data_IF_022116195087
#
_entry.id   IF_022116195087
#
_cell.length_a   1.000
_cell.length_b   1.000
_cell.length_c   1.000
_cell.angle_alpha   90.00
_cell.angle_beta   90.00
_cell.angle_gamma   90.00
#
_symmetry.space_group_name_H-M   'P 1'
#
loop_
_entity.id
_entity.type
_entity.pdbx_description
1 polymer ?
#
# COMPACT_ATOMS: atom_id res chain seq x y z
N UNK A 1 5.39 26.66 63.31
CA UNK A 1 5.24 25.20 62.86
C UNK A 1 6.07 25.13 61.45
N UNK A 2 7.47 24.40 61.48
CA UNK A 2 8.26 23.82 60.49
C UNK A 2 8.31 25.05 58.72
N UNK A 3 9.69 25.82 58.50
CA UNK A 3 10.05 25.85 57.68
C UNK A 3 10.63 25.03 57.10
N UNK A 4 10.95 24.62 55.48
CA UNK A 4 11.64 24.36 54.87
C UNK A 4 12.07 25.35 53.93
N UNK A 5 13.12 26.00 53.43
CA UNK A 5 14.75 25.95 53.18
C UNK A 5 15.14 25.67 52.14
N UNK A 6 15.23 27.17 51.42
CA UNK A 6 15.92 27.04 49.97
C UNK A 6 17.18 26.40 49.88
N UNK A 7 17.76 26.33 48.48
CA UNK A 7 19.49 26.11 48.28
C UNK A 7 19.34 26.42 46.86
N UNK A 8 19.66 27.68 46.66
CA UNK A 8 20.44 28.40 45.92
C UNK A 8 21.84 27.75 45.57
N UNK A 9 22.10 27.79 43.78
CA UNK A 9 23.41 27.86 43.70
C UNK A 9 23.07 28.35 41.99
N UNK A 10 23.23 29.86 41.80
CA UNK A 10 24.36 30.04 40.86
C UNK A 10 24.95 29.24 40.14
N UNK A 11 24.51 30.45 39.17
CA UNK A 11 25.30 31.66 38.68
C UNK A 11 24.89 32.17 37.09
N UNK A 12 24.89 33.74 36.98
CA UNK A 12 25.53 34.84 35.55
C UNK A 12 24.59 34.39 34.80
N UNK A 13 24.31 35.34 33.84
CA UNK A 13 24.53 36.82 34.07
C UNK A 13 23.77 37.50 32.88
N UNK A 14 23.28 38.35 33.70
CA UNK A 14 22.59 39.42 32.87
C UNK A 14 23.09 40.49 31.34
N UNK A 15 21.69 40.16 31.01
CA UNK A 15 21.78 41.65 29.96
C UNK A 15 23.65 42.56 29.34
N UNK A 16 23.52 42.64 27.91
CA UNK A 16 23.92 43.15 27.43
C UNK A 16 23.58 42.80 26.00
N UNK A 17 22.17 43.87 25.72
CA UNK A 17 22.42 44.67 24.87
C UNK A 17 23.95 45.26 24.32
N UNK A 18 24.00 45.71 22.49
CA UNK A 18 23.87 46.41 21.63
C UNK A 18 23.85 46.32 20.09
N UNK A 19 22.56 46.46 19.87
CA UNK A 19 22.98 47.39 18.44
C UNK A 19 23.13 47.15 17.57
N UNK A 20 22.42 46.86 16.19
CA UNK A 20 22.27 47.55 15.09
C UNK A 20 23.77 47.10 14.08
N UNK A 21 23.41 46.26 12.81
CA UNK A 21 24.06 46.76 11.34
C UNK A 21 22.83 46.38 10.91
N UNK A 22 21.54 47.15 10.07
CA UNK A 22 21.09 47.38 8.88
C UNK A 22 22.06 46.83 7.89
N UNK A 23 22.22 46.02 7.31
CA UNK A 23 22.51 45.83 5.78
C UNK A 23 21.42 45.95 4.66
N UNK A 24 21.06 46.07 4.23
CA UNK A 24 20.29 46.41 2.80
C UNK A 24 20.74 45.44 2.28
N UNK A 25 19.62 44.03 1.75
CA UNK A 25 19.76 43.15 0.43
C UNK A 25 18.60 43.14 0.15
N UNK A 26 17.77 44.31 -0.63
CA UNK A 26 17.21 44.68 -2.14
C UNK A 26 18.31 43.99 -3.03
N UNK A 27 18.59 42.92 -3.06
CA UNK A 27 18.49 42.11 -4.40
C UNK A 27 17.68 41.25 -4.46
N UNK A 28 16.73 42.08 -5.31
CA UNK A 28 15.70 41.71 -6.22
C UNK A 28 16.58 41.15 -7.34
N UNK A 29 17.65 39.84 -7.09
CA UNK A 29 17.63 39.15 -8.51
C UNK A 29 16.90 38.28 -8.42
N UNK A 30 16.02 38.25 -9.35
CA UNK A 30 15.22 36.84 -9.88
C UNK A 30 15.81 36.02 -10.01
N UNK A 31 15.24 35.40 -8.24
CA UNK A 31 15.53 34.03 -8.05
C UNK A 31 14.85 32.79 -9.45
N UNK A 32 15.65 32.47 -10.08
CA UNK A 32 15.56 31.72 -11.42
C UNK A 32 16.54 31.00 -10.29
N UNK A 33 15.56 30.58 -9.35
CA UNK A 33 16.24 28.67 -8.28
C UNK A 33 15.47 27.94 -9.23
N UNK A 34 15.97 27.03 -9.72
CA UNK A 34 16.30 25.60 -9.25
C UNK A 34 14.83 24.70 -9.86
N UNK A 35 14.05 24.63 -10.96
CA UNK A 35 13.74 23.69 -11.46
C UNK A 35 14.37 22.36 -11.61
N UNK A 36 15.05 21.68 -10.74
CA UNK A 36 16.12 20.57 -11.02
C UNK A 36 15.90 19.72 -9.48
N UNK A 37 15.83 20.71 -8.60
CA UNK A 37 15.69 19.50 -7.71
C UNK A 37 13.99 19.40 -7.27
N UNK A 38 13.15 20.03 -7.10
CA UNK A 38 11.94 19.85 -7.32
C UNK A 38 11.58 18.15 -8.04
N UNK A 39 11.90 18.56 -9.20
CA UNK A 39 11.79 17.63 -10.67
C UNK A 39 12.33 15.93 -9.92
N UNK A 40 13.47 15.53 -9.01
CA UNK A 40 13.46 14.38 -8.76
C UNK A 40 12.87 13.90 -7.30
N UNK A 41 12.80 14.76 -6.53
CA UNK A 41 12.23 14.37 -5.66
C UNK A 41 10.53 13.49 -6.24
N UNK A 42 9.95 14.49 -6.97
CA UNK A 42 8.43 13.77 -7.71
C UNK A 42 8.57 12.70 -8.55
N UNK A 43 10.15 12.51 -9.10
CA UNK A 43 10.46 11.33 -9.76
C UNK A 43 10.03 9.82 -8.83
N UNK A 44 10.85 10.34 -7.65
CA UNK A 44 11.35 9.33 -7.02
C UNK A 44 9.62 8.56 -6.51
N UNK A 45 8.91 9.42 -6.13
CA UNK A 45 8.12 9.46 -5.45
C UNK A 45 7.28 8.17 -5.74
N UNK A 46 6.79 9.11 -7.80
CA UNK A 46 5.87 8.17 -8.67
C UNK A 46 6.72 6.98 -8.52
N UNK A 47 8.22 6.74 -8.56
CA UNK A 47 8.78 5.48 -8.77
C UNK A 47 8.68 4.41 -8.04
N UNK A 48 8.77 4.84 -6.53
CA UNK A 48 8.67 4.17 -5.27
C UNK A 48 6.90 3.60 -5.07
N UNK A 49 5.98 3.98 -5.36
CA UNK A 49 4.42 4.15 -5.37
C UNK A 49 4.17 3.04 -6.36
N UNK A 50 4.54 3.25 -7.77
CA UNK A 50 4.30 2.42 -8.45
C UNK A 50 4.91 0.88 -7.99
N UNK A 51 6.16 1.00 -7.70
CA UNK A 51 6.67 -0.79 -7.22
C UNK A 51 5.73 -1.16 -5.94
N UNK A 52 5.43 -0.25 -5.13
CA UNK A 52 4.78 -0.74 -4.04
C UNK A 52 3.31 -0.96 -4.75
N UNK A 53 2.65 -0.75 -5.39
CA UNK A 53 1.28 -1.13 -5.45
C UNK A 53 1.85 -2.45 -7.23
N UNK A 54 2.35 -2.50 -7.78
CA UNK A 54 3.13 -3.80 -8.30
C UNK A 54 3.21 -4.92 -7.52
N UNK A 55 3.89 -4.20 -6.28
CA UNK A 55 4.41 -6.02 -5.37
C UNK A 55 2.98 -6.14 -4.86
N UNK A 56 2.27 -5.52 -4.58
CA UNK A 56 1.02 -6.02 -3.81
C UNK A 56 -0.05 -6.41 -4.72
N UNK A 57 0.03 -6.31 -6.77
CA UNK A 57 -0.88 -6.85 -6.98
C UNK A 57 -0.28 -8.45 -7.13
N UNK A 58 1.33 -8.13 -7.33
CA UNK A 58 1.78 -9.75 -7.82
C UNK A 58 1.60 -10.68 -6.40
N UNK A 59 1.93 -9.69 -5.55
CA UNK A 59 1.25 -10.72 -4.12
C UNK A 59 0.04 -11.23 -4.51
N UNK A 60 -0.85 -10.96 -4.34
CA UNK A 60 -2.22 -11.21 -4.51
C UNK A 60 -2.81 -12.08 -5.59
N UNK A 61 -1.80 -11.65 -7.14
CA UNK A 61 -1.98 -12.95 -8.05
C UNK A 61 -1.21 -14.39 -7.24
N UNK A 62 -0.19 -14.55 -6.60
CA UNK A 62 -0.07 -15.44 -6.01
C UNK A 62 -0.42 -16.30 -5.45
N UNK A 63 -0.96 -15.49 -4.15
CA UNK A 63 -2.29 -15.60 -2.90
C UNK A 63 -3.25 -16.74 -3.56
N UNK A 64 -3.30 -16.37 -5.05
CA UNK A 64 -4.93 -16.85 -5.81
C UNK A 64 -4.18 -18.35 -6.19
N UNK A 65 -3.33 -18.15 -6.86
CA UNK A 65 -2.59 -18.89 -7.54
C UNK A 65 -2.33 -20.21 -6.73
N UNK A 66 -2.20 -20.16 -5.37
CA UNK A 66 -1.82 -20.72 -4.16
C UNK A 66 -2.99 -21.42 -3.70
N UNK A 67 -3.95 -20.57 -3.74
CA UNK A 67 -5.59 -20.77 -3.22
C UNK A 67 -6.39 -21.96 -4.55
N UNK A 68 -5.81 -21.95 -5.81
CA UNK A 68 -6.12 -22.43 -6.97
C UNK A 68 -5.60 -23.81 -6.82
N UNK A 69 -4.08 -24.22 -6.39
CA UNK A 69 -3.75 -25.36 -6.33
C UNK A 69 -4.03 -25.93 -4.98
N UNK A 70 -4.11 -25.83 -3.50
CA UNK A 70 -5.08 -26.04 -2.43
C UNK A 70 -6.26 -26.74 -2.52
N UNK A 71 -6.92 -26.01 -3.61
CA UNK A 71 -8.33 -26.11 -3.63
C UNK A 71 -8.16 -27.54 -4.58
N UNK A 72 -7.45 -27.47 -6.04
CA UNK A 72 -7.59 -28.90 -6.79
C UNK A 72 -6.84 -29.86 -5.85
N UNK A 73 -5.85 -30.04 -5.32
CA UNK A 73 -5.44 -30.94 -4.44
C UNK A 73 -6.35 -31.61 -3.75
N UNK A 74 -7.30 -30.67 -2.69
CA UNK A 74 -8.42 -31.59 -2.30
C UNK A 74 -9.48 -31.73 -3.02
N UNK A 75 -9.78 -31.26 -4.22
CA UNK A 75 -10.76 -32.37 -5.16
C UNK A 75 -10.31 -33.28 -5.24
N UNK A 76 -8.66 -33.94 -5.74
CA UNK A 76 -8.24 -35.20 -5.75
C UNK A 76 -8.40 -35.86 -5.38
N UNK A 77 -8.62 -35.43 -3.78
CA UNK A 77 -8.27 -36.21 -2.66
C UNK A 77 -10.27 -36.82 -2.49
N UNK A 78 -11.16 -35.57 -2.26
CA UNK A 78 -12.48 -36.17 -2.14
C UNK A 78 -13.03 -36.93 -3.51
N UNK A 79 -13.12 -37.75 -4.37
CA UNK A 79 -13.97 -38.08 -5.60
C UNK A 79 -15.32 -38.42 -5.29
N UNK A 80 -15.98 -37.00 -5.25
CA UNK A 80 -17.39 -37.36 -5.10
C UNK A 80 -18.06 -35.72 -5.89
N UNK A 81 -19.57 -35.97 -5.74
CA UNK A 81 -20.40 -34.74 -6.38
C UNK A 81 -20.36 -33.63 -5.77
N UNK A 82 -19.42 -33.55 -4.73
CA UNK A 82 -18.23 -31.61 -4.42
C UNK A 82 -17.64 -31.38 -5.34
N UNK A 83 -17.13 -31.96 -6.32
CA UNK A 83 -16.20 -31.57 -7.42
C UNK A 83 -16.90 -30.46 -8.00
N UNK A 84 -18.33 -30.40 -8.24
CA UNK A 84 -18.80 -29.11 -9.10
C UNK A 84 -18.97 -27.64 -8.42
N UNK A 85 -19.19 -27.96 -7.13
CA UNK A 85 -18.88 -26.83 -6.41
C UNK A 85 -17.36 -26.30 -6.19
N UNK A 86 -16.30 -26.74 -6.30
CA UNK A 86 -14.95 -26.31 -6.21
C UNK A 86 -14.72 -25.94 -7.64
N UNK A 87 -14.95 -26.47 -8.48
CA UNK A 87 -14.72 -26.31 -9.85
C UNK A 87 -15.35 -24.96 -10.18
N UNK A 88 -16.69 -24.60 -9.65
CA UNK A 88 -16.50 -22.96 -9.37
C UNK A 88 -16.14 -21.98 -8.90
N UNK A 89 -16.08 -22.58 -8.06
CA UNK A 89 -14.90 -21.79 -6.62
C UNK A 89 -13.42 -21.45 -7.66
N UNK A 90 -12.93 -22.61 -8.30
CA UNK A 90 -11.22 -22.59 -9.55
C UNK A 90 -11.60 -21.77 -10.46
N UNK A 91 -12.85 -21.58 -11.32
CA UNK A 91 -13.21 -20.68 -11.98
C UNK A 91 -13.40 -19.19 -11.58
N UNK A 92 -14.18 -18.84 -10.22
CA UNK A 92 -13.80 -17.27 -9.44
C UNK A 92 -12.41 -17.24 -9.61
N UNK A 93 -11.81 -17.84 -8.98
CA UNK A 93 -10.37 -17.76 -8.51
C UNK A 93 -9.74 -17.31 -9.82
N UNK A 94 -10.25 -18.05 -10.63
CA UNK A 94 -9.32 -17.54 -12.13
C UNK A 94 -10.06 -16.03 -12.72
N UNK A 95 -11.05 -15.94 -12.36
CA UNK A 95 -11.42 -14.74 -13.13
C UNK A 95 -10.82 -13.54 -12.48
N UNK A 96 -10.62 -13.76 -10.72
CA UNK A 96 -9.83 -12.92 -9.82
C UNK A 96 -8.62 -12.51 -10.46
N UNK A 97 -8.18 -13.76 -10.70
CA UNK A 97 -6.53 -13.93 -11.13
C UNK A 97 -6.58 -12.89 -12.59
N UNK A 98 -7.58 -13.10 -13.69
CA UNK A 98 -7.46 -12.27 -14.65
C UNK A 98 -7.54 -10.84 -14.46
N UNK A 99 -8.56 -10.56 -13.30
CA UNK A 99 -8.55 -9.13 -13.38
C UNK A 99 -6.73 -8.36 -12.43
N UNK A 100 -6.70 -8.97 -11.88
CA UNK A 100 -5.36 -8.72 -10.77
C UNK A 100 -4.27 -8.26 -11.80
N UNK A 101 -4.39 -9.29 -13.42
CA UNK A 101 -3.21 -9.32 -14.15
C UNK A 101 -3.42 -8.16 -14.86
N UNK A 102 -4.64 -7.83 -15.41
CA UNK A 102 -5.30 -6.68 -16.28
C UNK A 102 -4.75 -5.36 -15.64
N UNK A 103 -5.20 -5.39 -13.90
CA UNK A 103 -4.45 -4.07 -13.18
C UNK A 103 -3.27 -4.51 -13.01
N UNK A 104 -2.20 -5.24 -13.12
CA UNK A 104 -1.04 -4.96 -13.04
C UNK A 104 -1.05 -4.64 -14.34
N UNK A 105 -0.77 -4.91 -15.39
CA UNK A 105 -0.11 -4.14 -16.67
C UNK A 105 -0.66 -3.05 -16.70
N UNK A 106 -2.21 -2.46 -16.48
CA UNK A 106 -2.06 -0.79 -16.53
C UNK A 106 -1.58 -0.13 -15.44
N UNK A 107 -0.76 -0.80 -13.92
CA UNK A 107 -0.11 -0.07 -13.40
C UNK A 107 1.55 -0.28 -14.00
N UNK A 108 2.02 -0.89 -14.59
CA UNK A 108 3.26 -1.32 -15.29
C UNK A 108 3.19 -0.59 -16.66
N UNK A 109 2.12 -0.23 -17.28
CA UNK A 109 2.23 0.54 -18.47
C UNK A 109 2.07 2.13 -18.20
N UNK A 110 1.76 2.41 -16.92
CA UNK A 110 1.43 3.68 -16.58
C UNK A 110 2.63 4.95 -16.54
N UNK A 111 2.37 5.97 -16.77
CA UNK A 111 3.13 7.02 -16.65
C UNK A 111 2.95 7.95 -15.33
N UNK A 112 3.92 9.18 -15.24
CA UNK A 112 3.76 10.19 -14.54
C UNK A 112 2.44 11.00 -15.00
N UNK A 113 1.92 11.42 -16.14
CA UNK A 113 0.92 12.07 -16.08
C UNK A 113 -0.45 11.42 -16.17
N UNK A 114 -0.42 10.38 -16.26
CA UNK A 114 -1.80 9.25 -15.61
C UNK A 114 -1.95 8.97 -14.31
N UNK A 115 -0.66 9.04 -13.68
CA UNK A 115 -0.28 7.96 -12.68
C UNK A 115 -1.35 8.17 -11.31
N UNK A 116 -2.23 9.01 -10.95
CA UNK A 116 -2.88 9.18 -10.42
C UNK A 116 -3.89 9.06 -10.37
N UNK A 117 -4.51 9.01 -11.27
CA UNK A 117 -6.00 8.19 -12.10
C UNK A 117 -5.95 6.51 -11.81
N UNK A 118 -4.72 6.00 -12.56
CA UNK A 118 -4.55 4.91 -12.60
C UNK A 118 -4.70 4.18 -10.90
N UNK A 119 -3.57 4.56 -10.35
CA UNK A 119 -3.41 4.41 -8.69
C UNK A 119 -4.89 4.43 -8.23
N UNK A 120 -5.61 5.00 -8.52
CA UNK A 120 -7.05 5.53 -8.10
C UNK A 120 -8.08 4.26 -8.53
N UNK A 121 -7.60 4.26 -9.72
CA UNK A 121 -8.96 3.26 -10.54
C UNK A 121 -8.41 1.46 -10.42
N UNK A 122 -7.14 1.52 -9.98
CA UNK A 122 -6.35 0.06 -9.69
C UNK A 122 -7.11 -0.13 -8.22
N UNK A 123 -6.24 0.88 -6.98
CA UNK A 123 -6.08 1.04 -5.55
C UNK A 123 -8.14 0.52 -5.45
N UNK A 124 -9.33 0.87 -6.19
CA UNK A 124 -10.46 1.00 -6.16
C UNK A 124 -10.76 -0.70 -6.49
N UNK A 125 -10.43 -1.05 -7.52
CA UNK A 125 -10.55 -2.61 -7.59
C UNK A 125 -9.68 -3.60 -7.20
N UNK A 126 -8.44 -3.72 -6.79
CA UNK A 126 -7.79 -3.65 -5.95
C UNK A 126 -8.65 -4.46 -4.53
N UNK A 127 -9.03 -3.62 -3.65
CA UNK A 127 -9.84 -3.35 -2.68
C UNK A 127 -11.34 -4.50 -3.11
N UNK A 128 -12.34 -4.46 -4.10
CA UNK A 128 -12.97 -5.45 -4.65
C UNK A 128 -12.46 -6.69 -5.00
N UNK A 129 -11.25 -6.73 -5.79
CA UNK A 129 -10.70 -8.37 -5.61
C UNK A 129 -10.02 -8.80 -4.47
N UNK A 130 -9.98 -8.09 -3.31
CA UNK A 130 -9.69 -8.59 -1.94
C UNK A 130 -10.35 -9.03 -1.37
N UNK A 131 -11.73 -8.46 -1.42
CA UNK A 131 -13.35 -9.09 -0.29
C UNK A 131 -13.54 -10.07 -1.57
N UNK A 132 -13.56 -9.65 -2.86
CA UNK A 132 -13.64 -11.24 -3.41
C UNK A 132 -12.93 -12.80 -2.79
N UNK A 133 -11.83 -12.15 -2.92
CA UNK A 133 -10.99 -13.33 -2.76
C UNK A 133 -11.30 -14.18 -1.02
N UNK A 134 -11.38 -13.20 -0.22
CA UNK A 134 -11.56 -13.54 0.95
C UNK A 134 -13.01 -14.49 0.74
N UNK A 135 -14.48 -13.44 0.69
CA UNK A 135 -15.49 -14.32 0.46
C UNK A 135 -15.50 -15.50 -0.26
N UNK A 136 -14.40 -15.60 -1.47
CA UNK A 136 -14.67 -17.36 -1.90
C UNK A 136 -13.74 -17.87 -1.06
N UNK A 137 -12.60 -17.77 -0.57
CA UNK A 137 -11.94 -18.42 0.45
C UNK A 137 -12.35 -19.32 1.57
N UNK A 138 -13.29 -17.65 2.26
CA UNK A 138 -14.92 -18.47 3.55
C UNK A 138 -15.77 -19.15 3.31
N UNK A 139 -16.12 -19.18 1.70
CA UNK A 139 -17.16 -20.26 1.20
C UNK A 139 -16.73 -21.52 0.87
N UNK A 140 -15.06 -21.51 0.36
CA UNK A 140 -14.71 -22.95 0.88
C UNK A 140 -14.43 -23.54 1.80
N UNK A 141 -13.78 -22.97 2.70
CA UNK A 141 -13.78 -23.32 4.44
C UNK A 141 -14.49 -23.69 4.63
N UNK A 142 -16.20 -22.95 4.51
CA UNK A 142 -17.43 -23.49 5.29
C UNK A 142 -17.82 -24.75 4.47
N UNK A 143 -17.57 -24.83 3.25
CA UNK A 143 -18.08 -26.50 2.26
C UNK A 143 -17.16 -27.39 2.92
N UNK A 144 -16.20 -27.13 3.38
CA UNK A 144 -15.02 -28.15 3.60
C UNK A 144 -15.42 -28.32 4.81
N UNK A 145 -15.79 -27.88 5.96
CA UNK A 145 -16.24 -27.81 7.67
C UNK A 145 -17.75 -28.73 7.12
N UNK A 146 -18.60 -28.60 6.47
CA UNK A 146 -19.55 -29.33 6.49
C UNK A 146 -19.65 -30.64 5.77
N UNK A 147 -18.57 -30.60 4.89
CA UNK A 147 -18.26 -32.27 4.24
C UNK A 147 -17.44 -32.94 5.82
N UNK A 148 -16.81 -32.52 6.79
CA UNK A 148 -16.02 -33.15 7.69
C UNK A 148 -16.98 -33.50 8.85
N UNK A 149 -18.43 -32.70 8.82
CA UNK A 149 -19.01 -33.28 9.89
C UNK A 149 -20.15 -34.16 9.49
N UNK A 150 -20.25 -34.10 7.95
CA UNK A 150 -21.19 -35.23 7.42
C UNK A 150 -20.78 -36.92 7.73
#
# INVERSE_FOLDING_TARGET
MKTIKFKHTAAWSLVSLVMIAVLTFASCSEKAKSDKEDKNELADDFKQQKEELVEKLETMENDIDDSIDDLKDRMNIDEGPVERNFEEAVEELEATKKDVSNALAEVKSSTKDNWNAVKSDVSRTYDNMANELEQTKAEIKKKFEEMSNS
#
